data_IF_784369046150
#
_entry.id   IF_784369046150
#
_cell.length_a   1.000
_cell.length_b   1.000
_cell.length_c   1.000
_cell.angle_alpha   90.00
_cell.angle_beta   90.00
_cell.angle_gamma   90.00
#
_symmetry.space_group_name_H-M   'P 1'
#
loop_
_entity.id
_entity.type
_entity.pdbx_description
1 polymer ?
#
# COMPACT_ATOMS: atom_id res chain seq x y z
N UNK A 1 -13.32 -2.34 10.06
CA UNK A 1 -12.24 -3.49 9.51
C UNK A 1 -13.39 -4.07 8.45
N UNK A 2 -12.77 -4.40 7.32
CA UNK A 2 -13.40 -4.70 5.86
C UNK A 2 -14.70 -4.86 5.81
N UNK A 3 -15.12 -6.24 7.33
CA UNK A 3 -16.72 -6.03 7.10
C UNK A 3 -17.47 -5.27 7.40
N UNK A 4 -16.87 -4.33 8.42
CA UNK A 4 -17.48 -3.00 8.96
C UNK A 4 -18.20 -2.00 8.20
N UNK A 5 -16.48 -1.77 7.23
CA UNK A 5 -16.33 -1.03 5.98
C UNK A 5 -17.71 -0.73 5.24
N UNK A 6 -18.02 -2.30 4.53
CA UNK A 6 -18.63 -2.46 3.81
C UNK A 6 -20.13 -2.47 4.05
N UNK A 7 -20.25 -2.07 5.18
CA UNK A 7 -21.86 -2.25 5.54
C UNK A 7 -22.26 -0.35 5.76
N UNK A 8 -21.27 0.37 5.10
CA UNK A 8 -21.34 1.87 5.33
C UNK A 8 -21.12 2.40 3.53
N UNK A 9 -21.23 1.59 2.62
CA UNK A 9 -21.33 1.57 1.36
C UNK A 9 -22.46 1.39 0.63
N UNK A 10 -22.99 2.31 -0.19
CA UNK A 10 -24.07 1.91 -0.91
C UNK A 10 -23.52 1.92 -2.32
N UNK A 11 -24.54 1.39 -3.63
CA UNK A 11 -24.54 0.99 -4.52
C UNK A 11 -24.60 2.28 -5.35
N UNK A 12 -23.45 3.17 -6.17
CA UNK A 12 -23.79 4.65 -7.01
C UNK A 12 -23.33 5.22 -6.17
N UNK A 13 -22.73 4.56 -4.70
CA UNK A 13 -21.91 6.12 -3.90
C UNK A 13 -21.18 6.98 -4.47
N UNK A 14 -20.13 8.16 -4.28
CA UNK A 14 -19.22 8.58 -4.48
C UNK A 14 -18.28 8.35 -3.20
N UNK A 15 -17.06 7.68 -2.88
CA UNK A 15 -16.67 7.50 -2.37
C UNK A 15 -14.99 8.06 -2.67
N UNK A 16 -14.47 8.95 -1.75
CA UNK A 16 -12.93 8.88 -1.80
C UNK A 16 -11.77 7.72 -1.48
N UNK A 17 -11.18 7.63 -2.62
CA UNK A 17 -10.16 6.17 -2.95
C UNK A 17 -9.04 6.63 -2.99
N UNK A 18 -8.00 5.90 -2.75
CA UNK A 18 -6.52 5.59 -3.16
C UNK A 18 -6.42 4.28 -3.98
N UNK A 19 -6.26 3.99 -5.17
CA UNK A 19 -5.99 2.84 -6.37
C UNK A 19 -4.75 2.54 -6.75
N UNK A 20 -4.46 1.48 -6.44
CA UNK A 20 -3.28 0.79 -7.25
C UNK A 20 -4.32 -0.42 -7.81
N UNK A 21 -3.71 0.14 -9.78
CA UNK A 21 -4.20 -0.66 -10.79
C UNK A 21 -3.46 -1.26 -11.60
N UNK A 22 -3.21 -2.44 -12.05
CA UNK A 22 -2.65 -3.09 -13.13
C UNK A 22 -3.40 -4.27 -13.88
N UNK A 23 -3.20 -4.23 -15.39
CA UNK A 23 -4.01 -5.18 -16.09
C UNK A 23 -2.38 -5.33 -17.01
N UNK A 24 -2.80 -6.64 -17.58
CA UNK A 24 -1.80 -7.09 -18.83
C UNK A 24 -2.71 -8.52 -19.42
N UNK A 25 -2.41 -8.73 -20.44
CA UNK A 25 -3.36 -9.68 -21.43
C UNK A 25 -1.70 -10.76 -21.43
N UNK A 26 -0.59 -10.60 -20.94
CA UNK A 26 0.55 -11.24 -21.20
C UNK A 26 0.53 -12.39 -20.47
N UNK A 27 0.67 -13.66 -21.59
CA UNK A 27 0.88 -15.12 -21.04
C UNK A 27 1.54 -15.39 -19.59
N UNK A 28 1.41 -15.79 -18.60
CA UNK A 28 2.47 -16.01 -17.49
C UNK A 28 3.58 -15.04 -16.96
N UNK A 29 2.93 -13.45 -16.86
CA UNK A 29 3.01 -12.51 -16.58
C UNK A 29 2.61 -12.23 -15.07
N UNK A 30 3.27 -12.20 -14.07
CA UNK A 30 2.79 -11.87 -12.76
C UNK A 30 2.47 -10.64 -12.46
N UNK A 31 1.60 -10.06 -12.35
CA UNK A 31 1.09 -8.82 -11.98
C UNK A 31 1.10 -8.43 -10.54
N UNK A 32 0.91 -7.68 -10.01
CA UNK A 32 0.79 -7.25 -8.79
C UNK A 32 0.22 -5.62 -8.61
N UNK A 33 -0.70 -5.40 -7.49
CA UNK A 33 -1.65 -4.30 -7.16
C UNK A 33 -1.27 -4.14 -5.60
N UNK A 34 -0.79 -3.21 -4.90
CA UNK A 34 -1.10 -2.89 -3.70
C UNK A 34 -1.17 -1.80 -2.93
N UNK A 35 -1.63 -1.54 -1.70
CA UNK A 35 -1.78 0.09 -1.22
C UNK A 35 -1.00 -0.74 0.63
N UNK A 36 -0.37 0.47 0.66
CA UNK A 36 0.55 0.79 1.91
C UNK A 36 -0.29 1.63 2.76
N UNK A 37 -0.05 1.61 3.91
CA UNK A 37 -0.63 2.30 5.27
C UNK A 37 0.17 2.64 6.14
N UNK A 38 1.02 3.72 6.43
CA UNK A 38 1.55 4.64 7.39
C UNK A 38 0.81 5.26 8.39
N UNK A 39 0.95 5.01 9.79
CA UNK A 39 0.08 5.15 11.16
C UNK A 39 0.87 5.95 12.38
N UNK A 40 0.77 6.92 11.99
CA UNK A 40 1.53 7.71 13.51
C UNK A 40 1.61 7.38 14.64
N UNK A 41 2.15 7.96 15.70
CA UNK A 41 2.03 7.47 17.32
C UNK A 41 1.04 8.34 17.25
N UNK A 42 0.91 9.71 17.25
CA UNK A 42 0.32 10.73 17.83
C UNK A 42 -0.89 10.62 17.19
N UNK A 43 -2.09 10.15 17.66
CA UNK A 43 -3.39 10.28 17.14
C UNK A 43 -4.24 11.66 16.45
N UNK A 44 -3.30 12.54 16.51
CA UNK A 44 -3.40 13.99 16.37
C UNK A 44 -3.06 14.27 15.12
N UNK A 45 -2.09 13.56 14.22
CA UNK A 45 -1.61 13.46 13.33
C UNK A 45 -2.09 12.42 12.34
N UNK A 46 -2.51 13.01 10.92
CA UNK A 46 -2.62 12.00 9.49
C UNK A 46 -1.39 10.87 9.24
N UNK A 47 -2.14 9.94 9.07
CA UNK A 47 -1.36 9.19 8.28
C UNK A 47 -1.45 8.97 6.99
N UNK A 48 -0.54 8.35 6.43
CA UNK A 48 -0.37 8.08 4.95
C UNK A 48 -0.55 7.24 4.23
N UNK A 49 -1.00 6.92 3.06
CA UNK A 49 -1.64 6.02 2.27
C UNK A 49 -0.13 5.65 0.81
N UNK A 50 0.13 5.39 0.66
CA UNK A 50 0.60 4.76 -0.38
C UNK A 50 0.10 3.69 -1.99
N UNK A 51 0.10 3.94 -3.14
CA UNK A 51 -0.25 2.92 -3.85
C UNK A 51 1.11 2.66 -4.66
N UNK A 52 1.09 1.19 -5.13
CA UNK A 52 1.84 0.37 -6.18
C UNK A 52 1.84 -0.49 -6.94
N UNK A 53 2.36 -0.62 -7.94
CA UNK A 53 1.91 -1.62 -9.26
C UNK A 53 3.09 -1.89 -9.80
N UNK A 54 3.06 -3.49 -10.34
CA UNK A 54 4.22 -3.89 -10.46
C UNK A 54 4.15 -5.23 -11.42
N UNK A 55 4.94 -5.49 -12.23
CA UNK A 55 5.16 -6.73 -12.56
C UNK A 55 6.19 -8.22 -12.07
N UNK A 56 6.16 -8.83 -12.37
CA UNK A 56 7.41 -10.18 -11.43
C UNK A 56 7.55 -10.26 -10.04
N UNK A 57 6.92 -9.09 -9.63
CA UNK A 57 6.85 -9.26 -8.21
C UNK A 57 5.45 -9.91 -6.98
N UNK A 58 6.22 -10.58 -6.05
CA UNK A 58 5.78 -11.41 -4.99
C UNK A 58 4.34 -10.71 -4.47
N UNK A 59 3.50 -11.09 -4.07
CA UNK A 59 2.18 -10.36 -3.14
C UNK A 59 2.80 -10.00 -1.66
N UNK A 60 4.09 -10.25 -1.56
CA UNK A 60 4.62 -9.74 -0.26
C UNK A 60 5.56 -8.25 -0.84
N UNK A 61 6.30 -8.95 -2.03
CA UNK A 61 7.71 -7.80 -2.03
C UNK A 61 7.00 -6.90 -2.56
N UNK A 62 5.63 -6.61 -3.29
CA UNK A 62 4.59 -5.84 -3.68
C UNK A 62 4.01 -5.22 -2.13
N UNK A 63 3.64 -5.59 -1.04
CA UNK A 63 3.15 -5.46 0.11
C UNK A 63 4.26 -4.83 0.62
N UNK A 64 5.34 -5.57 0.92
CA UNK A 64 6.61 -4.66 1.33
C UNK A 64 6.98 -3.21 1.42
N UNK A 65 7.07 -3.23 0.15
CA UNK A 65 7.77 -1.66 -0.77
C UNK A 65 6.36 -0.69 -0.89
N UNK A 66 4.90 -1.35 -0.82
CA UNK A 66 3.85 -0.07 -0.45
C UNK A 66 4.00 0.40 0.85
N UNK A 67 4.04 -0.33 1.83
CA UNK A 67 4.21 0.00 3.59
C UNK A 67 5.15 0.65 3.64
N UNK A 68 6.41 0.53 2.96
CA UNK A 68 7.52 1.69 2.86
C UNK A 68 7.51 2.90 2.54
N UNK A 69 7.16 2.65 1.13
CA UNK A 69 6.46 4.13 0.55
C UNK A 69 5.95 5.01 1.76
N UNK A 70 4.90 4.19 2.04
CA UNK A 70 3.73 4.84 3.38
C UNK A 70 4.58 5.53 4.71
N UNK A 71 5.67 4.46 5.12
CA UNK A 71 6.23 4.58 6.38
C UNK A 71 7.34 6.07 5.84
N UNK A 72 8.13 5.85 4.99
CA UNK A 72 8.94 6.94 4.52
C UNK A 72 8.22 7.91 4.26
N UNK A 73 6.72 7.89 3.71
CA UNK A 73 6.20 9.44 3.84
C UNK A 73 5.51 10.01 4.46
N UNK A 74 5.28 9.64 5.74
CA UNK A 74 5.14 9.41 6.97
C UNK A 74 6.21 10.45 7.68
N UNK A 75 7.25 10.02 7.79
CA UNK A 75 8.00 10.38 8.63
C UNK A 75 9.33 11.21 7.71
N UNK A 76 8.85 11.23 6.68
CA UNK A 76 9.84 13.01 6.24
C UNK A 76 8.74 13.81 6.80
N UNK A 77 7.51 13.97 7.06
CA UNK A 77 6.54 15.00 7.67
C UNK A 77 6.46 14.75 9.26
N UNK A 78 7.55 13.78 9.94
CA UNK A 78 7.52 13.95 10.88
C UNK A 78 8.70 14.30 11.28
N UNK A 79 9.68 15.14 10.70
CA UNK A 79 11.34 15.61 10.41
C UNK A 79 12.34 14.58 10.62
N UNK A 80 11.88 13.26 10.06
CA UNK A 80 12.89 12.01 10.19
C UNK A 80 13.93 12.02 8.59
N UNK A 81 15.12 12.59 9.26
CA UNK A 81 15.64 12.36 7.63
C UNK A 81 15.98 11.22 7.18
N UNK A 82 15.95 11.23 5.69
CA UNK A 82 15.71 9.81 5.13
C UNK A 82 16.95 9.69 4.69
N UNK A 83 17.73 8.94 4.44
CA UNK A 83 18.88 8.46 4.09
C UNK A 83 18.83 7.75 3.00
N UNK A 84 18.78 7.81 1.69
CA UNK A 84 18.46 7.27 0.39
C UNK A 84 19.38 5.90 -0.09
N UNK A 85 20.47 6.51 0.77
CA UNK A 85 21.50 5.48 0.75
C UNK A 85 21.48 4.08 1.32
N UNK A 86 20.85 4.33 2.51
CA UNK A 86 20.44 2.72 3.22
C UNK A 86 19.69 1.76 2.72
N UNK A 87 20.48 0.60 3.41
CA UNK A 87 19.14 -0.58 2.69
C UNK A 87 18.11 -0.35 3.46
N UNK A 88 17.13 -1.48 2.48
CA UNK A 88 16.23 -1.57 2.89
C UNK A 88 15.73 -1.80 4.36
N UNK A 89 16.71 -2.69 5.32
CA UNK A 89 17.19 -3.80 6.82
C UNK A 89 16.77 -2.14 7.49
N UNK A 90 17.88 -1.28 7.22
CA UNK A 90 18.49 -0.12 7.84
C UNK A 90 17.05 0.90 7.66
N UNK A 91 16.33 1.47 7.03
CA UNK A 91 15.16 2.15 7.10
C UNK A 91 14.09 1.36 7.60
N UNK A 92 14.05 0.32 7.98
CA UNK A 92 13.10 -0.24 8.75
C UNK A 92 13.25 -0.18 10.01
N UNK A 93 14.24 -0.39 10.51
CA UNK A 93 15.11 -0.09 12.05
C UNK A 93 15.19 1.08 12.45
N UNK A 94 15.49 2.55 11.46
CA UNK A 94 15.28 3.33 12.17
C UNK A 94 13.58 4.12 12.44
N UNK A 95 12.80 3.35 11.50
CA UNK A 95 11.48 4.01 11.46
C UNK A 95 11.02 3.04 13.17
N UNK A 96 11.26 1.95 13.34
CA UNK A 96 10.54 1.10 14.62
C UNK A 96 11.47 1.63 15.60
N UNK A 97 12.98 2.20 15.62
CA UNK A 97 13.46 3.06 16.96
C UNK A 97 12.83 4.30 16.83
N UNK A 98 12.61 5.23 16.08
CA UNK A 98 12.10 6.55 16.06
C UNK A 98 10.66 6.71 16.85
N UNK A 99 9.99 5.64 17.17
CA UNK A 99 8.62 5.15 17.94
C UNK A 99 7.52 6.11 17.58
N UNK A 100 7.90 6.59 16.30
CA UNK A 100 6.92 8.16 15.90
C UNK A 100 5.92 7.44 15.08
N UNK A 101 6.48 6.12 14.18
CA UNK A 101 4.91 5.67 13.79
C UNK A 101 4.91 4.37 14.53
N UNK A 102 3.23 4.36 14.82
CA UNK A 102 2.83 2.64 15.36
C UNK A 102 2.71 2.11 14.76
N UNK A 103 2.48 1.59 13.37
CA UNK A 103 2.29 0.65 12.61
C UNK A 103 2.08 0.54 10.97
N UNK A 104 2.37 -0.34 9.77
CA UNK A 104 2.30 -0.38 8.49
C UNK A 104 1.24 -1.21 8.43
N UNK A 105 0.54 -0.97 7.43
CA UNK A 105 -0.37 -2.14 7.00
C UNK A 105 -0.35 -1.91 5.34
N UNK A 106 -0.33 -3.20 4.91
CA UNK A 106 -0.88 -3.40 3.18
C UNK A 106 -1.95 -4.32 2.73
N UNK A 107 -2.65 -3.62 1.88
CA UNK A 107 -3.44 -4.98 1.42
C UNK A 107 -3.02 -4.73 -0.16
N UNK A 108 -2.45 -6.13 -0.65
CA UNK A 108 -1.56 -6.72 -1.84
C UNK A 108 -2.47 -7.66 -2.58
N UNK A 109 -3.02 -7.48 -4.06
CA UNK A 109 -3.31 -8.66 -4.68
C UNK A 109 -2.78 -8.83 -5.55
N UNK A 110 -2.48 -9.70 -6.19
CA UNK A 110 -1.64 -10.56 -7.26
C UNK A 110 -2.26 -11.41 -8.08
N UNK A 111 -1.64 -11.96 -9.71
CA UNK A 111 -1.98 -12.44 -10.56
C UNK A 111 -1.04 -13.31 -11.21
N UNK A 112 -1.67 -14.36 -11.61
CA UNK A 112 -0.69 -14.96 -13.41
C UNK A 112 -1.55 -14.88 -13.92
N UNK A 113 -0.82 -14.16 -14.82
CA UNK A 113 -1.67 -13.70 -16.48
C UNK A 113 -1.88 -15.34 -16.96
N UNK A 114 -3.32 -15.74 -17.09
CA UNK A 114 -3.54 -17.32 -17.99
C UNK A 114 -4.18 -17.22 -19.31
N UNK A 115 -3.62 -17.72 -20.25
CA UNK A 115 -3.49 -17.24 -21.37
C UNK A 115 -3.59 -15.72 -22.29
N UNK A 116 -4.50 -15.76 -22.91
CA UNK A 116 -4.58 -14.23 -23.66
C UNK A 116 -5.55 -13.35 -23.11
N UNK A 117 -6.34 -13.43 -22.32
CA UNK A 117 -7.29 -12.88 -21.87
C UNK A 117 -6.80 -11.54 -20.72
N UNK A 118 -6.74 -10.54 -20.77
CA UNK A 118 -6.88 -9.38 -19.79
C UNK A 118 -7.07 -9.87 -18.27
N UNK A 119 -6.41 -9.88 -17.74
CA UNK A 119 -6.09 -9.79 -15.79
C UNK A 119 -6.03 -9.21 -15.29
N UNK A 120 -7.00 -8.19 -14.58
CA UNK A 120 -6.83 -6.90 -13.79
C UNK A 120 -6.32 -7.76 -12.51
N UNK A 121 -5.48 -6.45 -11.79
CA UNK A 121 -5.73 -6.82 -10.05
C UNK A 121 -6.12 -5.23 -9.50
N UNK A 122 -6.14 -5.39 -8.77
CA UNK A 122 -6.76 -3.65 -7.86
C UNK A 122 -6.78 -3.77 -6.43
N UNK A 123 -5.95 -3.46 -5.51
CA UNK A 123 -6.11 -2.62 -4.55
C UNK A 123 -6.55 -1.46 -4.17
N UNK A 124 -7.54 -1.02 -2.93
CA UNK A 124 -7.92 0.28 -2.74
C UNK A 124 -7.79 0.68 -1.18
N UNK A 125 -7.67 1.53 -1.05
CA UNK A 125 -8.24 2.06 0.10
C UNK A 125 -9.04 3.23 -0.04
N UNK A 126 -10.95 2.67 0.92
CA UNK A 126 -11.65 3.78 0.94
C UNK A 126 -11.47 4.24 1.46
N UNK A 127 -11.88 5.60 1.78
CA UNK A 127 -12.84 6.71 2.99
C UNK A 127 -14.43 6.70 2.75
N UNK A 128 -14.64 5.77 3.99
CA UNK A 128 -16.16 5.49 4.62
C UNK A 128 -16.35 6.86 5.62
N UNK A 129 -17.45 7.23 5.02
CA UNK A 129 -18.28 8.35 6.10
C UNK A 129 -19.29 8.44 7.31
#
# INVERSE_FOLDING_TARGET
GRNEGLKHIKAGEITFVVQARICSNEPHRLIAASIGCGIPADKNLYGYLSEHHGFGETEKAAGDYAEDIAAAMLASTLGIEFNENQSWDERRQVFKISNKIVRTRNITQTAIVKGRNYHTVVALAVFIM
#
